data_IF_883261728099
#
_entry.id   IF_883261728099
#
_cell.length_a   1.000
_cell.length_b   1.000
_cell.length_c   1.000
_cell.angle_alpha   90.00
_cell.angle_beta   90.00
_cell.angle_gamma   90.00
#
_symmetry.space_group_name_H-M   'P 1'
#
loop_
_entity.id
_entity.type
_entity.pdbx_description
1 polymer ?
#
# COMPACT_ATOMS: atom_id res chain seq x y z
N UNK A 1 -10.37 -11.70 -9.45
CA UNK A 1 -8.83 -11.22 -9.18
C UNK A 1 -8.35 -11.08 -7.58
N UNK A 2 -7.56 -11.59 -6.98
CA UNK A 2 -6.85 -11.50 -5.38
C UNK A 2 -5.16 -10.70 -5.89
N UNK A 3 -5.67 -9.03 -5.45
CA UNK A 3 -4.73 -8.47 -5.43
C UNK A 3 -3.59 -8.20 -4.06
N UNK A 4 -3.08 -8.59 -3.58
CA UNK A 4 -2.03 -8.41 -2.83
C UNK A 4 -1.70 -7.28 -2.51
N UNK A 5 -1.74 -6.63 -1.33
CA UNK A 5 -1.01 -5.22 -1.01
C UNK A 5 0.38 -5.63 -0.21
N UNK A 6 1.41 -5.62 -0.06
CA UNK A 6 2.54 -5.85 0.56
C UNK A 6 3.17 -4.61 1.24
N UNK A 7 3.12 -4.00 2.00
CA UNK A 7 3.97 -2.94 2.78
C UNK A 7 6.04 -3.56 2.33
N UNK A 8 6.43 -2.45 1.71
CA UNK A 8 7.88 -2.43 1.49
C UNK A 8 8.38 -2.00 2.29
N UNK A 9 8.45 -0.58 2.92
CA UNK A 9 9.21 0.17 4.14
C UNK A 9 7.83 0.53 4.71
N UNK A 10 8.26 1.40 6.17
CA UNK A 10 6.76 2.18 6.97
C UNK A 10 6.00 1.07 6.84
N UNK A 11 6.52 0.01 7.69
CA UNK A 11 5.40 -0.73 8.18
C UNK A 11 5.77 -1.88 9.11
N UNK A 12 4.41 -2.29 9.98
CA UNK A 12 4.85 -3.40 11.03
C UNK A 12 4.92 -4.50 10.41
N UNK A 13 5.43 -5.60 11.37
CA UNK A 13 4.82 -6.98 11.11
C UNK A 13 3.42 -7.38 10.83
N UNK A 14 2.89 -7.80 9.73
CA UNK A 14 1.51 -8.44 9.57
C UNK A 14 0.66 -7.81 8.92
N UNK A 15 1.15 -6.45 8.71
CA UNK A 15 0.24 -5.36 7.82
C UNK A 15 -0.01 -6.04 6.07
N UNK A 16 0.29 -7.11 5.43
CA UNK A 16 -0.19 -7.35 4.24
C UNK A 16 -1.55 -7.44 4.12
N UNK A 17 -2.24 -7.02 2.85
CA UNK A 17 -3.73 -7.36 2.60
C UNK A 17 -3.95 -8.10 1.83
N UNK A 18 -4.96 -8.88 1.88
CA UNK A 18 -5.72 -9.34 0.20
C UNK A 18 -6.21 -8.71 -0.50
N UNK A 19 -7.13 -8.95 -1.46
CA UNK A 19 -8.36 -7.81 -1.67
C UNK A 19 -8.53 -8.37 -3.47
N UNK A 20 -10.09 -9.28 -2.93
CA UNK A 20 -10.78 -10.23 -4.06
C UNK A 20 -11.53 -8.83 -4.73
N UNK A 21 -11.40 -8.74 -6.17
CA UNK A 21 -11.64 -8.36 -6.91
C UNK A 21 -12.66 -8.65 -7.96
N UNK A 22 -14.05 -8.20 -8.01
CA UNK A 22 -14.85 -8.94 -9.04
C UNK A 22 -14.85 -8.00 -10.77
N UNK A 23 -14.77 -8.91 -11.86
CA UNK A 23 -14.51 -7.75 -12.79
C UNK A 23 -15.52 -6.79 -13.27
N UNK A 24 -14.93 -5.51 -13.62
CA UNK A 24 -15.69 -4.47 -13.23
C UNK A 24 -16.11 -3.55 -12.49
N UNK A 25 -15.60 -4.37 -11.03
CA UNK A 25 -15.81 -3.42 -9.91
C UNK A 25 -14.21 -3.03 -9.48
N UNK A 26 -14.83 -1.71 -8.01
CA UNK A 26 -13.59 -1.29 -7.62
C UNK A 26 -13.57 -1.30 -6.19
N UNK A 27 -12.23 -1.35 -5.14
CA UNK A 27 -12.61 -1.68 -3.61
C UNK A 27 -11.80 -0.34 -3.39
N UNK A 28 -11.85 -0.05 -2.07
CA UNK A 28 -10.54 1.75 -1.55
C UNK A 28 -10.18 0.51 -0.89
N UNK A 29 -9.02 0.84 -0.26
CA UNK A 29 -8.02 0.52 0.60
C UNK A 29 -7.57 1.55 1.19
N UNK A 30 -7.87 1.55 2.53
CA UNK A 30 -7.37 2.59 3.54
C UNK A 30 -5.67 2.23 4.55
N UNK A 31 -4.95 3.24 4.37
CA UNK A 31 -3.63 2.98 4.72
C UNK A 31 -3.22 4.08 6.05
N UNK A 32 -3.09 3.88 7.55
CA UNK A 32 -2.87 4.37 8.52
C UNK A 32 -1.19 4.47 8.21
N UNK A 33 -0.97 6.10 8.16
CA UNK A 33 0.58 6.65 7.74
C UNK A 33 1.09 7.27 9.18
N UNK A 34 0.39 8.06 9.71
CA UNK A 34 0.53 8.57 11.39
C UNK A 34 1.77 8.24 12.23
N UNK A 35 1.64 6.66 11.89
CA UNK A 35 2.29 5.79 12.81
C UNK A 35 3.82 5.55 12.23
N UNK A 36 4.14 6.38 11.08
CA UNK A 36 4.99 6.48 10.37
C UNK A 36 5.22 7.64 10.00
N UNK A 37 4.89 8.67 10.51
CA UNK A 37 5.15 10.01 9.92
C UNK A 37 4.82 10.41 8.87
N UNK A 38 3.56 9.74 8.20
CA UNK A 38 3.38 10.34 6.98
C UNK A 38 3.66 9.56 6.17
N UNK A 39 4.65 8.60 6.23
CA UNK A 39 5.36 8.12 4.80
C UNK A 39 4.33 6.68 4.92
N UNK A 40 4.75 5.91 3.40
CA UNK A 40 3.99 4.99 2.92
C UNK A 40 4.73 4.24 1.52
N UNK A 41 4.95 2.99 1.84
CA UNK A 41 5.39 2.54 0.48
C UNK A 41 4.64 0.90 0.54
N UNK A 42 3.90 0.71 -0.51
CA UNK A 42 3.27 -0.21 -1.10
C UNK A 42 3.56 -0.69 -2.46
N UNK A 43 3.20 -2.15 -2.17
CA UNK A 43 3.80 -3.06 -3.68
C UNK A 43 1.95 -3.50 -4.04
N UNK A 44 1.38 -3.28 -4.59
CA UNK A 44 0.42 -4.21 -5.46
C UNK A 44 0.66 -5.25 -6.45
N UNK A 45 0.45 -6.30 -6.17
CA UNK A 45 0.52 -7.28 -6.98
C UNK A 45 -0.26 -8.40 -7.28
N UNK A 46 -0.70 -8.95 -8.34
CA UNK A 46 -2.08 -9.75 -8.84
C UNK A 46 -1.40 -11.06 -8.99
N UNK A 47 -2.77 -12.27 -7.87
CA UNK A 47 -2.06 -13.80 -7.53
C UNK A 47 -2.53 -14.29 -9.16
N UNK A 48 -3.59 -14.04 -10.01
CA UNK A 48 -3.85 -14.64 -10.66
C UNK A 48 -3.34 -13.92 -12.44
N UNK A 49 -2.02 -12.47 -11.92
CA UNK A 49 -1.20 -12.57 -13.21
C UNK A 49 0.30 -11.64 -12.33
N UNK A 50 0.84 -12.95 -12.70
CA UNK A 50 2.36 -11.81 -12.07
C UNK A 50 2.65 -10.61 -13.00
N UNK A 51 2.38 -10.28 -14.17
CA UNK A 51 3.26 -9.65 -14.62
C UNK A 51 2.20 -7.88 -14.11
N UNK A 52 1.53 -8.35 -13.82
CA UNK A 52 0.96 -7.22 -12.98
C UNK A 52 1.58 -6.47 -11.49
N UNK A 53 2.37 -5.23 -11.66
CA UNK A 53 3.35 -5.02 -10.39
C UNK A 53 2.81 -3.40 -10.52
N UNK A 54 2.15 -2.95 -9.47
CA UNK A 54 2.59 -1.38 -9.20
C UNK A 54 3.12 -1.15 -8.07
N UNK A 55 3.60 0.36 -7.62
CA UNK A 55 4.22 0.44 -6.33
C UNK A 55 3.65 1.81 -5.83
N UNK A 56 3.55 2.05 -4.95
CA UNK A 56 2.66 3.33 -4.31
C UNK A 56 3.82 4.04 -2.73
N UNK A 57 4.84 4.54 -3.40
CA UNK A 57 5.32 5.41 -2.51
C UNK A 57 5.46 6.93 -2.35
N UNK A 58 5.18 7.21 -0.59
CA UNK A 58 5.16 8.74 -0.75
C UNK A 58 5.24 9.33 0.56
N UNK A 59 4.79 10.24 1.04
CA UNK A 59 5.24 11.21 2.42
C UNK A 59 3.56 11.69 2.26
N UNK A 60 3.02 11.98 2.78
CA UNK A 60 1.63 12.83 3.30
C UNK A 60 2.13 14.10 3.90
N UNK A 61 2.43 15.14 3.11
CA UNK A 61 2.59 16.63 3.61
C UNK A 61 1.35 17.21 4.35
N UNK A 62 2.22 16.80 5.98
CA UNK A 62 0.94 17.47 7.02
C UNK A 62 1.48 18.97 7.82
N UNK A 63 2.74 19.45 6.89
CA UNK A 63 3.50 20.80 8.01
C UNK A 63 4.37 20.56 9.10
N UNK A 64 4.51 19.15 9.56
CA UNK A 64 5.06 18.80 10.61
C UNK A 64 6.60 18.62 9.90
N UNK A 65 7.46 18.71 11.30
CA UNK A 65 8.50 17.61 11.07
C UNK A 65 8.70 16.50 10.93
N UNK A 66 9.76 15.46 9.56
CA UNK A 66 9.12 14.30 9.73
C UNK A 66 11.27 14.07 8.67
N UNK A 67 10.86 12.73 8.91
CA UNK A 67 12.67 12.02 7.94
C UNK A 67 12.27 12.25 6.55
N UNK A 68 13.22 12.32 6.23
CA UNK A 68 13.38 11.85 4.76
C UNK A 68 13.52 10.50 4.14
N UNK A 69 12.81 10.23 3.06
CA UNK A 69 12.90 8.97 2.60
C UNK A 69 14.18 8.31 2.03
#
# INVERSE_FOLDING_TARGET
MDLKITPLAYAGPGEERTISLKPGHHKQAQWHCDAREGWYDLRVTCEQDATYTRRLMGHIENGRPSVSG
#
